data_IF_011457996278
#
_entry.id   IF_011457996278
#
_cell.length_a   1.000
_cell.length_b   1.000
_cell.length_c   1.000
_cell.angle_alpha   90.00
_cell.angle_beta   90.00
_cell.angle_gamma   90.00
#
_symmetry.space_group_name_H-M   'P 1'
#
loop_
_entity.id
_entity.type
_entity.pdbx_description
1 polymer ?
#
# COMPACT_ATOMS: atom_id res chain seq x y z
N UNK A 1 31.38 49.99 59.16
CA UNK A 1 31.90 48.18 59.39
C UNK A 1 33.04 48.19 58.01
N UNK A 2 33.84 47.61 58.34
CA UNK A 2 34.75 46.95 56.99
C UNK A 2 35.16 47.79 56.36
N UNK A 3 36.28 48.38 56.28
CA UNK A 3 38.18 47.90 56.07
C UNK A 3 38.29 47.61 54.48
N UNK A 4 39.79 48.37 54.86
CA UNK A 4 40.46 48.29 53.13
C UNK A 4 41.09 47.55 53.06
N UNK A 5 41.84 47.73 51.39
CA UNK A 5 42.90 46.73 50.85
C UNK A 5 42.86 45.63 50.72
N UNK A 6 43.90 45.01 49.69
CA UNK A 6 44.36 45.14 48.33
C UNK A 6 44.74 44.10 47.39
N UNK A 7 45.28 44.24 46.25
CA UNK A 7 46.38 43.22 45.53
C UNK A 7 45.67 42.25 44.18
N UNK A 8 46.91 43.04 43.15
CA UNK A 8 47.47 41.73 42.68
C UNK A 8 46.62 40.69 41.88
N UNK A 9 47.58 40.50 40.26
CA UNK A 9 48.09 40.90 39.36
C UNK A 9 48.48 40.83 38.63
N UNK A 10 49.34 41.37 37.79
CA UNK A 10 49.43 41.67 36.09
C UNK A 10 49.49 39.79 35.48
N UNK A 11 48.67 40.31 33.77
CA UNK A 11 48.68 38.78 33.10
C UNK A 11 49.25 39.20 32.22
N UNK A 12 50.02 38.73 32.02
CA UNK A 12 50.97 38.40 30.66
C UNK A 12 50.22 38.76 29.30
N UNK A 13 51.45 39.49 28.55
CA UNK A 13 51.78 39.73 27.01
C UNK A 13 51.54 38.02 27.21
N UNK A 14 50.57 38.14 25.84
CA UNK A 14 50.23 37.07 24.96
C UNK A 14 51.46 37.29 23.54
N UNK A 15 52.63 37.10 23.50
CA UNK A 15 53.07 36.60 22.72
C UNK A 15 52.76 35.69 21.76
N UNK A 16 52.06 35.90 20.64
CA UNK A 16 52.12 34.56 19.56
C UNK A 16 53.22 34.38 18.83
N UNK A 17 54.09 33.50 18.94
CA UNK A 17 55.00 32.94 18.35
C UNK A 17 54.17 32.19 17.02
N UNK A 18 55.03 32.09 15.77
CA UNK A 18 54.05 31.91 14.52
C UNK A 18 55.35 30.88 14.20
N UNK A 19 54.93 29.53 15.08
CA UNK A 19 55.71 28.44 13.78
C UNK A 19 54.99 27.22 14.27
N UNK A 20 54.14 26.74 12.96
CA UNK A 20 53.97 25.10 12.27
C UNK A 20 53.37 25.53 10.99
N UNK A 21 54.76 25.93 10.60
CA UNK A 21 54.45 25.90 8.55
C UNK A 21 55.08 23.95 8.49
N UNK A 22 54.70 23.34 7.85
CA UNK A 22 55.18 21.88 7.01
C UNK A 22 54.75 20.94 7.76
N UNK A 23 53.52 20.26 6.85
CA UNK A 23 53.69 19.09 6.19
C UNK A 23 52.51 19.24 5.20
N UNK A 24 52.54 19.59 4.10
CA UNK A 24 52.46 19.43 2.52
C UNK A 24 52.35 17.67 2.44
N UNK A 25 51.21 16.83 2.52
CA UNK A 25 50.96 15.41 2.34
C UNK A 25 49.73 15.86 1.17
N UNK A 26 49.59 16.23 0.17
CA UNK A 26 48.77 16.12 -1.06
C UNK A 26 47.95 14.91 -0.94
N UNK A 27 46.93 14.36 -0.10
CA UNK A 27 46.28 12.94 -0.11
C UNK A 27 45.22 13.54 -1.28
N UNK A 28 45.53 13.64 -2.09
CA UNK A 28 44.63 13.57 -3.48
C UNK A 28 43.90 12.29 -3.31
N UNK A 29 42.64 12.90 -2.80
CA UNK A 29 40.95 12.42 -2.77
C UNK A 29 40.41 11.75 -4.09
N UNK A 30 40.59 10.19 -4.16
CA UNK A 30 40.25 10.25 -5.55
C UNK A 30 38.53 10.03 -5.29
N UNK A 31 37.73 10.97 -6.07
CA UNK A 31 36.78 10.85 -5.79
C UNK A 31 36.21 10.08 -6.77
N UNK A 32 35.52 8.71 -5.98
CA UNK A 32 35.00 7.70 -6.67
C UNK A 32 34.08 8.32 -8.05
N UNK A 33 34.42 8.33 -9.35
CA UNK A 33 33.61 8.77 -10.08
C UNK A 33 32.46 7.79 -10.57
N UNK A 34 31.19 8.32 -9.95
CA UNK A 34 30.17 7.29 -9.83
C UNK A 34 29.70 7.54 -11.82
N UNK A 35 30.02 6.39 -12.04
CA UNK A 35 29.78 6.03 -13.62
C UNK A 35 28.70 6.00 -14.18
N UNK A 36 27.68 6.92 -14.29
CA UNK A 36 26.83 7.20 -15.94
C UNK A 36 25.92 6.06 -15.44
N UNK A 37 25.03 6.63 -15.55
CA UNK A 37 23.84 6.41 -16.41
C UNK A 37 22.84 5.18 -16.51
N UNK A 38 22.51 5.01 -15.64
CA UNK A 38 20.85 4.40 -15.96
C UNK A 38 19.79 5.51 -15.12
N UNK A 39 19.11 5.82 -15.50
CA UNK A 39 17.85 6.85 -15.36
C UNK A 39 17.18 6.00 -13.72
N UNK A 40 17.94 6.42 -12.89
CA UNK A 40 17.41 5.52 -11.06
C UNK A 40 15.33 6.26 -11.18
N UNK A 41 14.67 7.08 -12.03
CA UNK A 41 13.73 7.38 -12.11
C UNK A 41 12.66 6.18 -12.76
N UNK A 42 13.79 5.34 -13.81
CA UNK A 42 13.00 4.18 -14.13
C UNK A 42 12.95 3.27 -13.36
N UNK A 43 13.64 2.78 -12.39
CA UNK A 43 13.95 1.43 -11.65
C UNK A 43 13.04 1.63 -10.32
N UNK A 44 12.96 2.92 -9.86
CA UNK A 44 12.09 3.59 -8.83
C UNK A 44 10.30 3.62 -9.25
N UNK A 45 10.30 3.67 -10.96
CA UNK A 45 8.42 3.39 -11.08
C UNK A 45 8.19 1.72 -10.98
N UNK A 46 9.23 1.39 -11.41
CA UNK A 46 8.89 -0.12 -11.97
C UNK A 46 8.63 -0.97 -10.30
N UNK A 47 9.67 -0.39 -9.40
CA UNK A 47 9.83 -1.27 -8.05
C UNK A 47 8.32 -0.93 -7.44
N UNK A 48 7.78 0.41 -7.50
CA UNK A 48 6.67 0.39 -6.64
C UNK A 48 5.72 0.36 -7.69
N UNK A 49 5.36 -0.41 -8.97
CA UNK A 49 4.98 -1.24 -9.90
C UNK A 49 4.87 -2.69 -9.24
N UNK A 50 5.56 -3.05 -9.01
CA UNK A 50 5.85 -4.50 -8.35
C UNK A 50 5.44 -4.52 -7.00
N UNK A 51 5.86 -3.85 -5.96
CA UNK A 51 5.27 -3.75 -4.92
C UNK A 51 3.73 -3.42 -4.81
N UNK A 52 3.27 -2.81 -5.68
CA UNK A 52 1.85 -2.74 -5.96
C UNK A 52 0.94 -4.03 -6.04
N UNK A 53 1.71 -3.99 -7.89
CA UNK A 53 1.17 -5.61 -8.54
C UNK A 53 1.43 -6.93 -7.08
N UNK A 54 2.60 -7.19 -6.67
CA UNK A 54 2.64 -7.53 -5.79
C UNK A 54 1.82 -8.08 -4.39
N UNK A 55 1.20 -6.93 -3.86
CA UNK A 55 -0.07 -6.63 -3.04
C UNK A 55 -1.24 -6.98 -3.85
N UNK A 56 -1.89 -6.56 -5.20
CA UNK A 56 -2.71 -6.74 -6.13
C UNK A 56 -2.60 -8.50 -6.27
N UNK A 57 -1.12 -9.07 -6.60
CA UNK A 57 -1.03 -10.50 -7.16
C UNK A 57 -1.42 -11.76 -5.94
N UNK A 58 -1.35 -11.27 -4.45
CA UNK A 58 -1.79 -11.73 -3.60
C UNK A 58 -3.58 -12.18 -3.39
N UNK A 59 -3.91 -10.56 -3.53
CA UNK A 59 -6.02 -10.19 -3.83
C UNK A 59 -6.07 -10.76 -4.91
N UNK A 60 -5.70 -11.10 -5.99
CA UNK A 60 -6.40 -11.30 -7.48
C UNK A 60 -6.63 -12.55 -7.23
N UNK A 61 -6.40 -13.65 -6.84
CA UNK A 61 -6.79 -15.06 -6.75
C UNK A 61 -7.91 -15.15 -5.79
N UNK A 62 -8.11 -14.34 -4.76
CA UNK A 62 -9.27 -14.52 -3.57
C UNK A 62 -10.18 -14.06 -4.79
N UNK A 63 -10.30 -12.53 -5.04
CA UNK A 63 -11.00 -11.78 -5.61
C UNK A 63 -11.87 -12.54 -7.09
N UNK A 64 -10.99 -13.52 -7.67
CA UNK A 64 -11.03 -14.01 -8.70
C UNK A 64 -11.83 -15.54 -8.67
N UNK A 65 -11.48 -15.83 -6.82
CA UNK A 65 -12.05 -17.10 -6.54
C UNK A 65 -13.94 -16.74 -5.90
N UNK A 66 -14.04 -15.66 -5.51
CA UNK A 66 -14.86 -15.10 -5.17
C UNK A 66 -16.49 -14.89 -6.27
N UNK A 67 -15.72 -14.09 -7.77
CA UNK A 67 -16.42 -14.00 -8.60
C UNK A 67 -16.85 -15.16 -9.71
N UNK A 68 -15.72 -16.42 -9.50
CA UNK A 68 -15.73 -17.55 -9.91
C UNK A 68 -17.18 -18.15 -9.27
N UNK A 69 -17.02 -18.00 -8.07
CA UNK A 69 -18.69 -19.35 -7.23
C UNK A 69 -19.34 -18.18 -7.29
N UNK A 70 -19.65 -16.88 -7.49
CA UNK A 70 -20.74 -15.92 -8.39
C UNK A 70 -21.14 -16.16 -9.81
N UNK A 71 -20.22 -16.44 -10.45
CA UNK A 71 -20.39 -16.61 -11.74
C UNK A 71 -21.04 -18.06 -12.09
N UNK A 72 -20.37 -19.13 -11.50
CA UNK A 72 -20.93 -20.67 -11.23
C UNK A 72 -22.28 -21.08 -10.53
N UNK A 73 -22.49 -19.95 -9.34
CA UNK A 73 -23.84 -19.58 -8.82
C UNK A 73 -25.06 -19.91 -10.00
N UNK A 74 -24.65 -18.56 -10.62
CA UNK A 74 -25.76 -17.85 -11.84
C UNK A 74 -25.54 -18.86 -13.01
N UNK A 75 -24.81 -19.61 -13.47
CA UNK A 75 -24.73 -20.74 -14.45
C UNK A 75 -26.00 -22.00 -13.98
N UNK A 76 -25.77 -22.34 -12.39
CA UNK A 76 -26.51 -22.74 -11.86
C UNK A 76 -27.82 -22.50 -11.92
N UNK A 77 -28.26 -21.22 -11.55
CA UNK A 77 -29.53 -20.39 -11.58
C UNK A 77 -29.96 -21.01 -13.47
N UNK A 78 -29.26 -20.51 -14.22
CA UNK A 78 -29.65 -20.86 -15.80
C UNK A 78 -30.06 -21.72 -15.90
N UNK A 79 -29.56 -23.16 -15.69
CA UNK A 79 -30.14 -23.98 -16.33
C UNK A 79 -31.17 -24.96 -14.63
N UNK A 80 -31.47 -24.08 -13.44
CA UNK A 80 -32.49 -24.87 -13.18
C UNK A 80 -33.55 -23.73 -13.68
N UNK A 81 -33.40 -22.56 -14.05
CA UNK A 81 -34.99 -21.56 -14.12
C UNK A 81 -34.79 -21.33 -15.70
N UNK A 82 -34.12 -21.97 -16.29
CA UNK A 82 -34.67 -22.00 -17.95
C UNK A 82 -34.34 -20.33 -18.01
N UNK A 83 -34.00 -20.02 -17.14
CA UNK A 83 -33.46 -18.52 -18.22
C UNK A 83 -32.52 -18.06 -18.86
N UNK A 84 -32.72 -17.27 -19.43
CA UNK A 84 -31.46 -16.78 -20.39
C UNK A 84 -29.96 -16.27 -19.46
N UNK A 85 -28.98 -16.91 -20.09
CA UNK A 85 -27.95 -16.64 -19.64
C UNK A 85 -27.29 -15.24 -19.11
N UNK A 86 -27.91 -14.59 -19.98
CA UNK A 86 -28.12 -12.89 -19.63
C UNK A 86 -28.90 -12.62 -18.31
N UNK A 87 -30.27 -12.99 -18.19
CA UNK A 87 -31.44 -12.96 -17.22
C UNK A 87 -30.45 -13.41 -15.83
N UNK A 88 -30.06 -14.48 -15.97
CA UNK A 88 -29.48 -15.42 -14.50
C UNK A 88 -28.17 -14.27 -14.22
N UNK A 89 -26.73 -14.07 -15.19
CA UNK A 89 -26.02 -13.11 -15.16
C UNK A 89 -26.24 -11.94 -14.24
N UNK A 90 -27.49 -11.29 -14.92
CA UNK A 90 -27.66 -9.72 -14.41
C UNK A 90 -28.21 -10.28 -12.87
N UNK A 91 -28.91 -11.11 -13.11
CA UNK A 91 -29.59 -11.57 -11.33
C UNK A 91 -28.05 -11.35 -10.57
N UNK A 92 -27.08 -12.59 -10.67
CA UNK A 92 -26.28 -12.71 -10.15
C UNK A 92 -25.51 -11.60 -9.24
N UNK A 93 -25.00 -10.59 -10.64
CA UNK A 93 -24.43 -8.77 -10.51
C UNK A 93 -25.22 -8.59 -9.33
N UNK A 94 -26.48 -8.39 -10.05
CA UNK A 94 -27.36 -7.47 -8.94
C UNK A 94 -27.65 -7.90 -7.20
N UNK A 95 -27.07 -9.28 -7.42
CA UNK A 95 -27.61 -9.77 -5.72
C UNK A 95 -25.95 -9.91 -5.27
N UNK A 96 -25.16 -10.09 -5.99
CA UNK A 96 -23.89 -10.02 -6.25
C UNK A 96 -23.22 -8.88 -4.99
N UNK A 97 -22.91 -7.74 -6.54
CA UNK A 97 -22.93 -6.52 -6.01
C UNK A 97 -23.89 -5.57 -4.41
N UNK A 98 -24.91 -6.07 -3.77
CA UNK A 98 -25.77 -5.78 -3.07
C UNK A 98 -26.61 -4.58 -3.71
N UNK A 99 -26.63 -4.65 -5.09
CA UNK A 99 -27.55 -3.85 -5.27
C UNK A 99 -29.01 -4.66 -5.10
N UNK A 100 -29.23 -5.52 -5.75
CA UNK A 100 -30.90 -6.40 -5.55
C UNK A 100 -32.04 -5.11 -5.80
N UNK A 101 -32.04 -5.50 -7.50
CA UNK A 101 -33.23 -4.19 -7.76
C UNK A 101 -34.56 -5.69 -7.38
N UNK A 102 -34.00 -6.74 -7.70
CA UNK A 102 -35.49 -7.00 -6.93
C UNK A 102 -36.52 -7.97 -8.61
N UNK A 103 -36.60 -7.08 -9.85
CA UNK A 103 -36.96 -7.71 -10.90
C UNK A 103 -36.95 -8.76 -11.59
N UNK A 104 -35.95 -9.82 -11.10
CA UNK A 104 -35.75 -11.29 -11.66
C UNK A 104 -35.53 -11.82 -10.49
N UNK A 105 -36.24 -12.78 -10.30
CA UNK A 105 -37.03 -13.40 -8.84
C UNK A 105 -36.64 -14.88 -8.96
N UNK A 106 -35.81 -16.08 -8.22
CA UNK A 106 -36.24 -17.27 -8.98
C UNK A 106 -37.42 -17.95 -7.98
N UNK A 107 -38.48 -18.73 -8.93
CA UNK A 107 -39.43 -19.81 -8.54
C UNK A 107 -39.05 -21.35 -8.09
N UNK A 108 -38.19 -21.55 -7.91
CA UNK A 108 -37.34 -23.08 -7.56
C UNK A 108 -36.65 -22.29 -6.51
N UNK A 109 -36.58 -23.37 -4.93
CA UNK A 109 -36.41 -23.20 -4.02
C UNK A 109 -34.88 -23.38 -4.04
N UNK A 110 -34.56 -24.18 -4.78
CA UNK A 110 -32.79 -24.44 -5.07
C UNK A 110 -32.09 -23.42 -5.68
N UNK A 111 -32.96 -22.58 -6.77
CA UNK A 111 -32.04 -21.33 -7.04
C UNK A 111 -32.49 -19.88 -6.04
N UNK A 112 -32.97 -20.00 -5.00
CA UNK A 112 -33.44 -19.04 -3.84
C UNK A 112 -32.29 -19.20 -2.74
N UNK A 113 -32.05 -20.64 -2.91
CA UNK A 113 -30.67 -21.08 -1.84
C UNK A 113 -29.75 -20.54 -2.19
N UNK A 114 -29.15 -20.55 -3.94
CA UNK A 114 -28.33 -20.42 -5.05
C UNK A 114 -28.69 -18.61 -4.62
N UNK A 115 -29.21 -18.15 -4.32
CA UNK A 115 -29.45 -16.63 -4.26
C UNK A 115 -28.77 -15.82 -3.18
N UNK A 116 -29.27 -17.05 -1.82
CA UNK A 116 -28.68 -16.34 -0.41
C UNK A 116 -27.11 -16.65 -0.37
N UNK A 117 -26.80 -17.53 -0.71
CA UNK A 117 -25.28 -17.93 -1.55
C UNK A 117 -24.79 -17.17 -2.04
N UNK A 118 -24.83 -16.09 -3.14
CA UNK A 118 -24.42 -15.05 -4.26
C UNK A 118 -24.39 -14.04 -3.07
N UNK A 119 -25.77 -13.74 -2.35
CA UNK A 119 -25.47 -12.80 -1.14
C UNK A 119 -23.90 -12.65 -0.34
N UNK A 120 -24.23 -13.53 0.56
CA UNK A 120 -23.61 -13.72 1.63
C UNK A 120 -21.81 -13.75 1.03
N UNK A 121 -21.76 -14.12 -0.34
CA UNK A 121 -20.75 -14.20 -1.38
C UNK A 121 -20.12 -12.70 -1.52
N UNK A 122 -21.04 -12.22 -1.37
CA UNK A 122 -21.04 -10.05 -1.83
C UNK A 122 -20.55 -10.00 -0.27
N UNK A 123 -21.42 -9.57 0.70
CA UNK A 123 -20.77 -9.19 1.97
C UNK A 123 -19.45 -9.87 2.28
N UNK A 124 -18.97 -10.72 2.05
CA UNK A 124 -17.76 -11.30 1.96
C UNK A 124 -16.68 -10.42 1.40
N UNK A 125 -17.11 -10.24 -0.15
CA UNK A 125 -16.49 -9.40 -1.39
C UNK A 125 -15.91 -8.04 -0.38
N UNK A 126 -17.49 -7.45 0.18
CA UNK A 126 -17.10 -6.20 0.45
C UNK A 126 -16.79 -5.85 1.69
N UNK A 127 -16.46 -6.97 2.95
CA UNK A 127 -15.50 -7.36 3.48
C UNK A 127 -13.83 -7.39 3.38
N UNK A 128 -13.41 -8.15 2.41
CA UNK A 128 -12.50 -8.00 1.73
C UNK A 128 -11.88 -6.66 0.95
N UNK A 129 -13.06 -6.13 0.24
CA UNK A 129 -12.29 -4.75 0.30
C UNK A 129 -12.40 -3.85 1.23
N UNK A 130 -12.88 -3.91 2.35
CA UNK A 130 -12.91 -3.11 3.37
C UNK A 130 -11.61 -3.43 4.38
N UNK A 131 -11.07 -4.43 4.22
CA UNK A 131 -9.80 -4.99 4.98
C UNK A 131 -8.83 -4.35 4.00
N UNK A 132 -8.57 -4.38 2.62
CA UNK A 132 -7.95 -3.65 1.76
C UNK A 132 -7.75 -2.18 1.87
N UNK A 133 -8.89 -1.46 1.96
CA UNK A 133 -8.60 0.16 2.28
C UNK A 133 -7.78 0.15 3.38
N UNK A 134 -8.25 -0.35 4.46
CA UNK A 134 -7.73 -0.36 5.88
C UNK A 134 -6.35 -0.28 5.46
N UNK A 135 -5.53 -1.33 5.26
CA UNK A 135 -4.90 -2.12 5.22
C UNK A 135 -3.76 -1.01 4.44
N UNK A 136 -3.94 -0.38 3.49
CA UNK A 136 -3.48 0.57 2.64
C UNK A 136 -3.47 2.08 3.30
N UNK A 137 -4.09 2.20 3.88
CA UNK A 137 -4.72 3.34 4.66
C UNK A 137 -3.38 3.30 5.87
N UNK A 138 -3.70 2.60 6.61
CA UNK A 138 -2.68 2.00 7.73
C UNK A 138 -0.78 2.01 7.25
N UNK A 139 -0.90 1.80 5.68
CA UNK A 139 0.54 1.63 5.65
C UNK A 139 0.96 3.09 4.95
N UNK A 140 0.26 4.37 4.73
CA UNK A 140 0.26 5.49 4.53
C UNK A 140 0.95 6.18 5.61
N UNK A 141 -0.23 5.90 6.30
CA UNK A 141 -0.12 6.36 8.22
C UNK A 141 1.32 6.59 8.25
N UNK A 142 2.08 5.69 8.43
CA UNK A 142 3.25 5.01 9.17
C UNK A 142 4.32 6.02 8.70
N UNK A 143 4.26 5.96 7.29
CA UNK A 143 5.35 6.49 6.85
C UNK A 143 5.52 8.14 6.65
N UNK A 144 4.28 8.66 6.98
CA UNK A 144 4.46 10.32 7.41
C UNK A 144 5.07 10.58 8.84
N UNK A 145 5.62 9.55 9.71
CA UNK A 145 6.29 9.49 10.94
C UNK A 145 7.54 9.31 11.71
N UNK A 146 8.60 9.35 9.76
CA UNK A 146 9.74 9.27 10.27
C UNK A 146 10.34 10.53 9.69
#
# INVERSE_FOLDING_TARGET
MVRRRPGADGVHHFRHNPVCLAAGSAMRFRVPKQSGGEPQTQKMRRLFFIALAKQLRVIWPILSGIVSIMVASGLAIWQIEDWRIDEALYFTFVTGLTIGYGDFTPKHVSARILALLIGFAGIVLTGVIAAITVKALNATDRDGSS
#
